data_IF_116005302260
#
_entry.id   IF_116005302260
#
_cell.length_a   1.000
_cell.length_b   1.000
_cell.length_c   1.000
_cell.angle_alpha   90.00
_cell.angle_beta   90.00
_cell.angle_gamma   90.00
#
_symmetry.space_group_name_H-M   'P 1'
#
loop_
_entity.id
_entity.type
_entity.pdbx_description
1 polymer ?
#
# COMPACT_ATOMS: atom_id res chain seq x y z
N UNK A 1 -3.06 -35.41 -23.58
CA UNK A 1 -2.49 -34.84 -21.74
C UNK A 1 -3.09 -33.52 -21.81
N UNK A 2 -3.85 -33.70 -20.67
CA UNK A 2 -4.29 -32.17 -20.27
C UNK A 2 -3.50 -31.86 -19.53
N UNK A 3 -2.71 -30.52 -20.37
CA UNK A 3 -1.65 -30.01 -19.83
C UNK A 3 -1.94 -29.20 -18.61
N UNK A 4 -1.74 -29.12 -17.55
CA UNK A 4 -2.27 -28.30 -16.43
C UNK A 4 -1.48 -26.63 -16.45
N UNK A 5 -2.28 -26.01 -16.86
CA UNK A 5 -1.79 -24.87 -17.42
C UNK A 5 -1.83 -24.27 -15.40
N UNK A 6 -0.87 -23.28 -15.54
CA UNK A 6 -0.35 -22.33 -14.28
C UNK A 6 -1.34 -21.23 -14.19
N UNK A 7 -1.97 -20.99 -13.53
CA UNK A 7 -3.21 -20.10 -13.49
C UNK A 7 -2.05 -18.61 -12.96
N UNK A 8 -3.02 -17.78 -13.60
CA UNK A 8 -2.29 -15.68 -13.64
C UNK A 8 -2.19 -15.62 -12.33
N UNK A 9 -2.73 -15.92 -11.15
CA UNK A 9 -2.04 -15.84 -9.74
C UNK A 9 -1.15 -16.52 -9.49
N UNK A 10 -0.79 -17.83 -9.98
CA UNK A 10 0.87 -18.22 -9.52
C UNK A 10 1.62 -17.27 -10.05
N UNK A 11 1.53 -17.03 -11.61
CA UNK A 11 2.63 -15.87 -12.07
C UNK A 11 2.62 -14.33 -11.38
N UNK A 12 1.42 -13.98 -10.92
CA UNK A 12 1.22 -12.70 -10.24
C UNK A 12 2.51 -13.02 -8.73
N UNK A 13 2.85 -13.78 -7.88
CA UNK A 13 2.86 -14.21 -6.82
C UNK A 13 4.46 -14.54 -7.40
N UNK A 14 4.70 -15.54 -8.45
CA UNK A 14 5.88 -15.66 -8.60
C UNK A 14 6.96 -13.85 -8.87
N UNK A 15 5.97 -13.67 -10.40
CA UNK A 15 7.07 -12.53 -10.95
C UNK A 15 7.27 -11.19 -10.16
N UNK A 16 6.17 -11.18 -8.75
CA UNK A 16 6.59 -9.97 -8.38
C UNK A 16 6.58 -10.30 -6.55
N UNK A 17 7.64 -11.28 -6.69
CA UNK A 17 7.90 -11.99 -5.21
C UNK A 17 8.46 -10.82 -4.93
N UNK A 18 10.23 -10.28 -5.69
CA UNK A 18 11.18 -9.78 -5.34
C UNK A 18 10.30 -7.89 -4.98
N UNK A 19 9.69 -7.38 -6.02
CA UNK A 19 9.16 -5.97 -5.23
C UNK A 19 7.98 -6.12 -4.30
N UNK A 20 7.58 -7.40 -3.81
CA UNK A 20 6.63 -7.52 -2.84
C UNK A 20 8.05 -7.64 -1.72
N UNK A 21 8.77 -8.54 -1.78
CA UNK A 21 9.84 -8.13 -0.43
C UNK A 21 10.78 -7.16 -0.75
N UNK A 22 10.85 -6.33 -1.42
CA UNK A 22 11.39 -4.99 -1.87
C UNK A 22 10.39 -4.34 -0.56
N UNK A 23 9.19 -4.18 -1.00
CA UNK A 23 7.95 -2.89 -0.45
C UNK A 23 8.13 -3.28 0.95
N UNK A 24 8.26 -4.71 1.26
CA UNK A 24 7.90 -5.32 2.39
C UNK A 24 8.93 -4.62 3.58
N UNK A 25 10.36 -5.21 2.71
CA UNK A 25 11.56 -4.36 3.47
C UNK A 25 12.01 -2.86 3.84
N UNK A 26 10.89 -2.45 2.85
CA UNK A 26 10.97 -0.46 2.84
C UNK A 26 10.28 -0.36 4.09
N UNK A 27 8.53 -0.89 4.18
CA UNK A 27 7.81 -0.67 5.07
C UNK A 27 7.90 -1.19 6.91
N UNK A 28 8.92 -2.21 6.72
CA UNK A 28 9.48 -2.48 8.05
C UNK A 28 10.02 -1.73 8.96
N UNK A 29 10.66 -0.66 7.89
CA UNK A 29 10.85 0.35 8.77
C UNK A 29 10.59 1.52 9.38
N UNK A 30 9.30 1.29 9.37
CA UNK A 30 8.35 2.51 9.93
C UNK A 30 8.21 1.73 11.53
N UNK A 31 8.34 2.04 12.75
CA UNK A 31 7.57 1.88 13.99
C UNK A 31 6.26 2.43 14.26
N UNK A 32 5.84 1.56 13.93
CA UNK A 32 4.07 1.66 13.95
C UNK A 32 3.64 2.07 15.72
N UNK A 33 4.71 2.22 16.68
CA UNK A 33 4.83 1.97 18.26
C UNK A 33 5.05 3.87 18.35
N UNK A 34 5.48 4.41 17.68
CA UNK A 34 5.92 5.73 17.55
C UNK A 34 5.31 6.38 16.85
N UNK A 35 4.84 8.05 16.92
CA UNK A 35 4.56 9.10 16.30
C UNK A 35 5.24 9.42 14.88
N UNK A 36 6.38 9.45 14.73
CA UNK A 36 7.18 9.46 13.57
C UNK A 36 7.51 8.47 12.70
N UNK A 37 7.02 7.09 13.14
CA UNK A 37 7.00 5.55 12.17
C UNK A 37 5.43 5.49 11.82
N UNK A 38 3.96 6.08 13.04
CA UNK A 38 2.99 5.68 12.16
C UNK A 38 2.87 6.69 11.43
N UNK A 39 3.42 7.92 11.58
CA UNK A 39 2.74 9.02 10.64
C UNK A 39 3.24 8.86 9.08
N UNK A 40 4.74 8.67 9.72
CA UNK A 40 5.52 8.25 7.60
C UNK A 40 4.71 7.25 6.96
N UNK A 41 4.83 5.87 7.97
CA UNK A 41 4.17 5.13 7.66
C UNK A 41 2.44 5.46 6.70
N UNK A 42 1.25 6.33 7.43
CA UNK A 42 0.38 6.75 7.13
C UNK A 42 0.58 8.06 5.52
N UNK A 43 1.19 8.57 6.06
CA UNK A 43 1.64 9.40 5.20
C UNK A 43 2.28 8.57 3.46
N UNK A 44 2.82 8.09 3.48
CA UNK A 44 3.37 6.75 2.40
C UNK A 44 2.10 6.22 1.88
N UNK A 45 1.61 5.33 2.79
CA UNK A 45 0.08 5.39 2.26
C UNK A 45 -0.71 6.20 1.67
N UNK A 46 -0.63 7.36 1.97
CA UNK A 46 -2.02 8.66 1.49
C UNK A 46 -1.31 8.62 0.24
N UNK A 47 -0.12 9.43 0.04
CA UNK A 47 0.51 9.45 -0.92
C UNK A 47 0.35 8.83 -2.21
N UNK A 48 0.90 6.90 -1.94
CA UNK A 48 0.94 5.85 -2.91
C UNK A 48 -0.88 6.21 -3.41
N UNK A 49 -2.16 6.07 -2.64
CA UNK A 49 -2.98 5.91 -3.03
C UNK A 49 -4.00 6.83 -3.66
N UNK A 50 -3.58 8.33 -3.35
CA UNK A 50 -3.77 9.51 -4.18
C UNK A 50 -3.23 9.60 -5.85
N UNK A 51 -2.12 8.97 -5.66
CA UNK A 51 -1.53 8.62 -7.45
C UNK A 51 -2.62 7.89 -7.92
N UNK A 52 -3.35 6.75 -7.53
CA UNK A 52 -4.08 6.10 -8.85
C UNK A 52 -4.90 6.43 -9.10
N UNK A 53 -5.02 6.14 -10.42
CA UNK A 53 -6.46 6.18 -10.86
C UNK A 53 -6.95 4.94 -11.17
N UNK A 54 -7.93 4.44 -10.57
CA UNK A 54 -8.05 2.53 -10.65
C UNK A 54 -8.78 2.36 -12.35
N UNK A 55 -8.96 1.38 -12.71
CA UNK A 55 -9.58 0.64 -13.61
C UNK A 55 -11.24 0.01 -13.25
N UNK A 56 -11.67 0.50 -14.09
CA UNK A 56 -13.35 0.16 -13.84
C UNK A 56 -13.02 -1.63 -13.86
N UNK A 57 -14.73 -2.16 -13.05
CA UNK A 57 -14.88 -3.35 -13.10
C UNK A 57 -13.93 -4.30 -12.37
N UNK A 58 -13.62 -4.16 -11.68
CA UNK A 58 -12.79 -4.59 -9.98
C UNK A 58 -13.94 -5.18 -9.15
N UNK A 59 -13.08 -5.79 -8.39
CA UNK A 59 -14.12 -5.53 -6.44
C UNK A 59 -13.28 -4.37 -6.00
N UNK A 60 -12.09 -3.98 -6.54
CA UNK A 60 -11.13 -2.70 -6.33
C UNK A 60 -11.90 -1.48 -7.11
N UNK A 61 -11.80 -0.13 -6.58
CA UNK A 61 -12.15 1.01 -7.34
C UNK A 61 -11.94 2.28 -6.71
N UNK A 62 -12.28 3.27 -7.36
CA UNK A 62 -12.51 4.54 -6.39
C UNK A 62 -13.03 4.77 -5.22
N UNK A 63 -13.87 4.06 -4.49
CA UNK A 63 -14.86 4.36 -3.21
C UNK A 63 -13.83 3.87 -2.44
N UNK A 64 -13.31 2.38 -2.64
CA UNK A 64 -12.19 1.79 -2.08
C UNK A 64 -11.00 2.77 -1.39
N UNK A 65 -10.36 3.45 -2.80
CA UNK A 65 -9.50 4.53 -2.58
C UNK A 65 -10.04 5.53 -1.65
N UNK A 66 -10.58 6.32 -1.95
CA UNK A 66 -11.69 7.70 -1.11
C UNK A 66 -11.38 6.73 0.40
N UNK A 67 -12.52 5.52 0.75
CA UNK A 67 -12.03 5.12 2.12
C UNK A 67 -11.37 5.35 2.78
N UNK A 68 -10.32 4.35 2.15
CA UNK A 68 -8.72 4.33 2.69
C UNK A 68 -8.45 6.07 2.58
N UNK A 69 -8.18 6.57 2.03
CA UNK A 69 -7.67 8.15 1.98
C UNK A 69 -8.24 8.67 3.32
N UNK A 70 -9.75 8.82 3.01
CA UNK A 70 -10.57 9.10 4.43
C UNK A 70 -9.99 8.88 5.66
N UNK A 71 -9.76 7.64 5.73
CA UNK A 71 -9.43 6.82 7.38
C UNK A 71 -7.90 7.43 7.28
N UNK A 72 -6.73 7.78 6.94
CA UNK A 72 -5.50 8.06 6.61
C UNK A 72 -5.97 9.56 7.13
N UNK A 73 -6.30 10.16 6.07
CA UNK A 73 -6.55 11.83 6.66
C UNK A 73 -7.17 11.95 8.26
N UNK A 74 -8.26 11.47 8.17
CA UNK A 74 -8.29 11.26 9.81
C UNK A 74 -7.15 11.13 11.02
N UNK A 75 -6.31 9.98 10.72
CA UNK A 75 -5.64 9.40 11.68
C UNK A 75 -4.52 10.79 11.01
N UNK A 76 -3.62 11.08 10.27
CA UNK A 76 -2.91 11.99 9.94
C UNK A 76 -3.63 13.21 10.72
N UNK A 77 -4.33 13.34 10.92
CA UNK A 77 -5.39 15.03 11.47
C UNK A 77 -5.12 14.68 13.24
N UNK A 78 -5.00 13.82 13.41
CA UNK A 78 -5.29 13.28 14.99
C UNK A 78 -3.41 13.60 15.33
N UNK A 79 -2.59 12.92 14.47
CA UNK A 79 -0.93 13.30 14.60
C UNK A 79 -0.45 14.48 14.24
N UNK A 80 -1.13 15.13 14.14
CA UNK A 80 -0.46 16.57 13.37
C UNK A 80 0.58 16.68 12.51
N UNK A 81 -0.15 15.60 11.21
CA UNK A 81 0.68 15.15 9.99
C UNK A 81 0.35 15.37 8.65
N UNK A 82 0.81 16.34 8.17
CA UNK A 82 0.85 16.63 6.29
C UNK A 82 1.30 15.26 6.26
N UNK A 83 0.48 14.72 4.69
CA UNK A 83 1.02 14.29 3.89
C UNK A 83 1.93 14.75 2.81
N UNK A 84 3.30 13.88 2.47
CA UNK A 84 4.29 14.52 1.71
C UNK A 84 3.45 14.82 0.13
N UNK A 85 4.46 15.72 -0.82
CA UNK A 85 3.88 15.66 -2.23
C UNK A 85 3.95 14.07 -3.07
N UNK A 86 2.90 14.02 -3.78
CA UNK A 86 2.46 13.10 -4.18
C UNK A 86 3.54 12.75 -5.38
N UNK A 87 3.59 11.74 -5.87
CA UNK A 87 4.17 11.09 -7.29
C UNK A 87 3.20 11.71 -8.25
N UNK A 88 3.52 11.43 -9.31
CA UNK A 88 3.01 11.77 -10.67
C UNK A 88 1.67 10.58 -10.81
N UNK A 89 0.72 11.18 -11.59
CA UNK A 89 -0.17 9.42 -11.06
C UNK A 89 -0.48 8.67 -12.23
N UNK A 90 -0.51 7.59 -11.30
CA UNK A 90 -0.87 6.36 -12.27
C UNK A 90 -2.32 6.07 -12.86
N UNK A 91 -2.63 5.67 -14.27
CA UNK A 91 -3.46 5.41 -14.58
C UNK A 91 -3.12 3.75 -15.17
N UNK A 92 -4.18 2.96 -14.28
CA UNK A 92 -4.52 1.48 -14.58
C UNK A 92 -5.79 0.95 -15.45
N UNK A 93 -5.44 0.38 -16.02
CA UNK A 93 -5.98 -0.18 -17.32
C UNK A 93 -6.87 -1.46 -16.97
N UNK A 94 -5.99 -2.46 -15.78
CA UNK A 94 -6.30 -3.94 -15.48
C UNK A 94 -6.86 -3.37 -14.10
N UNK A 95 -8.55 -4.14 -13.99
CA UNK A 95 -9.22 -4.44 -12.50
C UNK A 95 -7.88 -5.47 -11.78
N UNK A 96 -7.38 -6.62 -12.63
CA UNK A 96 -6.91 -7.65 -12.07
C UNK A 96 -5.88 -7.07 -11.14
N UNK A 97 -5.32 -6.09 -11.72
CA UNK A 97 -3.88 -5.63 -11.23
C UNK A 97 -3.90 -4.88 -9.99
N UNK A 98 -4.48 -3.60 -9.76
CA UNK A 98 -5.10 -3.63 -8.15
C UNK A 98 -5.83 -4.15 -7.64
N UNK A 99 -6.83 -5.75 -7.97
CA UNK A 99 -8.02 -6.32 -7.21
C UNK A 99 -6.67 -7.09 -6.32
N UNK A 100 -5.36 -7.40 -7.06
CA UNK A 100 -4.48 -8.11 -6.08
C UNK A 100 -3.80 -7.25 -5.14
N UNK A 101 -3.59 -6.24 -5.96
CA UNK A 101 -2.41 -5.24 -4.73
C UNK A 101 -3.40 -5.15 -3.66
N UNK A 102 -4.32 -4.33 -3.64
CA UNK A 102 -5.51 -3.46 -3.27
C UNK A 102 -5.87 -4.45 -1.76
N UNK A 103 -6.53 -5.65 -2.71
CA UNK A 103 -7.07 -6.94 -1.46
C UNK A 103 -5.80 -7.41 -0.81
N UNK A 104 -4.68 -7.37 -1.13
CA UNK A 104 -3.59 -8.09 -0.71
C UNK A 104 -3.10 -7.19 0.58
N UNK A 105 -2.51 -6.20 0.16
CA UNK A 105 -2.39 -5.26 1.62
C UNK A 105 -3.87 -4.73 2.65
N UNK A 106 -4.72 -5.08 2.12
CA UNK A 106 -5.68 -5.30 3.18
C UNK A 106 -5.61 -6.45 3.92
N UNK A 107 -5.35 -7.35 3.62
CA UNK A 107 -5.20 -8.66 4.08
C UNK A 107 -3.83 -8.72 5.11
N UNK A 108 -2.77 -8.39 4.50
CA UNK A 108 -1.92 -7.51 4.70
C UNK A 108 -1.93 -6.98 6.00
N UNK A 109 -2.47 -5.43 6.46
CA UNK A 109 -2.58 -5.34 7.72
C UNK A 109 -3.25 -5.69 8.58
N UNK A 110 -3.66 -6.84 8.67
CA UNK A 110 -4.06 -7.49 10.04
C UNK A 110 -2.35 -7.61 10.95
N UNK A 111 -1.45 -7.77 10.56
CA UNK A 111 -0.21 -7.81 11.61
C UNK A 111 0.25 -6.48 11.87
N UNK A 112 -0.15 -5.71 10.77
CA UNK A 112 0.55 -4.04 11.11
C UNK A 112 -0.19 -3.57 11.99
N UNK A 113 -1.87 -4.00 12.17
CA UNK A 113 -2.68 -3.43 13.22
C UNK A 113 -2.35 -4.13 14.93
N UNK A 114 -1.98 -5.48 14.63
CA UNK A 114 -1.39 -6.06 15.74
C UNK A 114 -0.25 -5.30 16.42
N UNK A 115 0.75 -4.63 15.43
CA UNK A 115 2.05 -4.11 15.61
C UNK A 115 1.73 -2.81 16.34
N UNK A 116 0.73 -1.87 15.92
CA UNK A 116 0.34 -0.64 16.16
C UNK A 116 -0.55 -0.39 17.72
N UNK A 117 -1.38 -1.74 17.75
CA UNK A 117 -1.95 -1.78 19.08
C UNK A 117 -0.99 -2.56 20.24
N UNK A 118 -0.17 -2.45 19.74
CA UNK A 118 1.18 -2.23 21.45
C UNK A 118 1.39 -0.87 21.64
N UNK A 119 1.29 0.27 20.90
CA UNK A 119 1.56 1.39 21.12
C UNK A 119 0.93 1.86 22.60
N UNK A 120 1.42 2.70 23.42
CA UNK A 120 1.13 3.05 24.44
C UNK A 120 0.44 4.51 24.49
N UNK A 121 0.91 5.35 23.92
CA UNK A 121 0.57 6.33 23.42
C UNK A 121 -1.02 6.67 22.86
N UNK A 122 -2.04 7.24 23.89
CA UNK A 122 -3.17 7.32 23.49
C UNK A 122 -3.66 8.03 22.57
N UNK A 123 -2.88 8.90 21.76
CA UNK A 123 -2.46 9.64 20.79
C UNK A 123 -2.81 8.93 19.71
N UNK A 124 -1.76 8.19 19.38
CA UNK A 124 -1.54 7.29 18.68
C UNK A 124 -2.46 5.74 18.82
N UNK A 125 -3.00 5.73 19.37
CA UNK A 125 -4.19 4.76 19.40
C UNK A 125 -5.28 4.90 19.34
N UNK A 126 -5.51 6.75 18.87
CA UNK A 126 -6.69 7.32 18.49
C UNK A 126 -6.38 7.51 16.89
N UNK A 127 -5.48 7.12 16.68
CA UNK A 127 -5.04 7.22 15.18
C UNK A 127 -4.68 5.67 14.33
N UNK A 128 -6.33 5.23 14.80
CA UNK A 128 -6.22 3.90 14.28
C UNK A 128 -7.42 3.64 13.08
N UNK A 129 -7.64 4.40 12.08
CA UNK A 129 -9.00 4.28 12.10
C UNK A 129 -8.32 3.70 10.37
N UNK A 130 -7.59 3.85 10.06
CA UNK A 130 -7.28 3.28 8.44
C UNK A 130 -6.74 1.74 8.92
N UNK A 131 -6.28 1.54 9.88
CA UNK A 131 -5.33 -0.20 10.44
C UNK A 131 -6.44 -0.61 10.73
N UNK A 132 -7.67 -0.09 11.39
CA UNK A 132 -9.21 -1.09 11.72
C UNK A 132 -10.27 -0.81 10.61
N UNK A 133 -9.92 -0.60 9.67
CA UNK A 133 -10.80 -0.51 8.34
C UNK A 133 -11.12 -2.58 8.62
N UNK A 134 -12.12 -2.78 7.84
CA UNK A 134 -12.41 -4.12 7.78
C UNK A 134 -11.23 -4.82 6.61
N UNK A 135 -11.36 -6.43 7.18
CA UNK A 135 -10.32 -6.91 6.32
C UNK A 135 -11.82 -7.34 4.94
N UNK A 136 -10.80 -7.54 3.57
CA UNK A 136 -11.43 -7.46 2.29
C UNK A 136 -11.46 -9.24 2.38
N UNK A 137 -11.66 -10.03 3.02
CA UNK A 137 -11.39 -11.71 2.92
C UNK A 137 -11.97 -12.50 1.84
N UNK A 138 -13.39 -12.05 1.62
CA UNK A 138 -14.74 -12.51 1.00
C UNK A 138 -14.01 -11.97 -0.43
N UNK A 139 -13.81 -10.82 -0.69
CA UNK A 139 -12.98 -10.26 -2.16
C UNK A 139 -11.61 -10.51 -2.45
N UNK A 140 -11.19 -11.07 -1.64
CA UNK A 140 -9.80 -11.79 -1.84
C UNK A 140 -10.03 -12.75 -2.39
N UNK A 141 -10.24 -13.53 -1.91
CA UNK A 141 -11.21 -15.09 -2.23
C UNK A 141 -11.79 -15.17 -3.72
N UNK A 142 -13.05 -13.89 -4.20
CA UNK A 142 -13.71 -13.90 -4.98
C UNK A 142 -12.43 -13.47 -6.35
N UNK A 143 -11.14 -12.33 -5.74
CA UNK A 143 -9.69 -12.65 -6.87
C UNK A 143 -9.09 -13.47 -7.26
N UNK A 144 -8.69 -14.86 -6.10
CA UNK A 144 -7.67 -16.14 -6.07
C UNK A 144 -8.84 -16.88 -6.83
N UNK A 145 -10.39 -16.91 -6.79
CA UNK A 145 -11.30 -17.57 -7.74
C UNK A 145 -10.94 -16.96 -9.21
N UNK A 146 -11.00 -16.37 -9.27
CA UNK A 146 -11.22 -15.35 -11.03
C UNK A 146 -9.55 -15.69 -11.28
N UNK A 147 -8.92 -15.41 -10.41
CA UNK A 147 -6.89 -15.47 -10.76
C UNK A 147 -6.44 -16.57 -11.20
N UNK A 148 -7.41 -17.64 -10.78
CA UNK A 148 -7.26 -19.01 -10.58
C UNK A 148 -7.83 -19.69 -12.22
N UNK A 149 -9.08 -19.29 -12.49
CA UNK A 149 -10.05 -19.47 -14.08
C UNK A 149 -8.52 -18.86 -15.07
N UNK A 150 -7.82 -17.61 -15.06
CA UNK A 150 -6.90 -17.14 -15.76
C UNK A 150 -5.67 -17.66 -16.28
N UNK A 151 -5.70 -17.52 -17.80
CA UNK A 151 -4.28 -18.38 -18.07
C UNK A 151 -2.87 -17.64 -17.18
N UNK A 152 -1.64 -18.12 -17.38
CA UNK A 152 -0.70 -17.07 -16.98
C UNK A 152 -0.04 -16.71 -17.85
N UNK A 153 -0.04 -17.24 -19.39
CA UNK A 153 0.55 -16.74 -20.38
C UNK A 153 -0.21 -15.72 -21.56
N UNK A 154 0.50 -15.08 -22.24
CA UNK A 154 -0.34 -14.26 -22.77
C UNK A 154 -0.34 -12.79 -23.00
N UNK A 155 -0.67 -11.93 -23.85
CA UNK A 155 -0.30 -10.32 -23.59
C UNK A 155 -1.37 -9.79 -22.36
N UNK A 156 -2.49 -10.37 -22.52
CA UNK A 156 -3.10 -9.77 -21.14
C UNK A 156 -2.63 -10.19 -19.49
N UNK A 157 -2.19 -11.52 -19.52
CA UNK A 157 -1.42 -11.62 -18.12
C UNK A 157 0.03 -11.25 -18.29
N UNK A 158 0.80 -10.45 -19.22
CA UNK A 158 1.47 -9.60 -19.21
C UNK A 158 1.22 -8.38 -18.86
N UNK A 159 0.04 -7.91 -19.26
CA UNK A 159 -0.39 -6.09 -18.97
C UNK A 159 -0.67 -6.35 -17.30
N UNK A 160 -1.54 -7.16 -16.58
CA UNK A 160 -1.65 -7.64 -15.23
C UNK A 160 -0.49 -7.83 -14.93
N UNK A 161 0.29 -8.30 -14.94
CA UNK A 161 1.62 -8.21 -14.28
C UNK A 161 2.47 -7.10 -14.04
N UNK A 162 2.38 -6.23 -15.41
CA UNK A 162 2.96 -5.13 -15.26
C UNK A 162 2.23 -4.13 -14.38
N UNK A 163 1.30 -3.91 -14.54
CA UNK A 163 0.27 -2.77 -14.02
C UNK A 163 0.47 -3.23 -12.54
N UNK A 164 0.14 -4.59 -11.91
CA UNK A 164 0.35 -4.99 -10.45
C UNK A 164 2.02 -4.66 -10.19
N UNK A 165 2.86 -4.37 -10.85
CA UNK A 165 4.53 -4.07 -10.74
C UNK A 165 4.44 -2.61 -10.75
N UNK A 166 3.71 -1.84 -11.62
CA UNK A 166 3.83 -0.68 -11.74
C UNK A 166 3.28 0.33 -9.71
N UNK A 167 2.75 -0.70 -9.67
CA UNK A 167 1.83 -0.52 -8.19
C UNK A 167 2.47 -0.60 -7.22
N UNK A 168 3.05 -2.00 -7.03
CA UNK A 168 4.25 -2.18 -5.87
C UNK A 168 5.57 -1.01 -6.22
N UNK A 169 6.08 -0.64 -7.20
CA UNK A 169 7.21 0.50 -7.77
C UNK A 169 6.08 1.47 -6.88
N UNK A 170 5.38 2.44 -7.03
CA UNK A 170 4.97 3.45 -6.39
C UNK A 170 4.56 3.39 -5.30
N UNK A 171 4.00 1.99 -4.62
CA UNK A 171 4.16 2.13 -2.86
C UNK A 171 5.63 2.18 -2.47
N UNK A 172 6.34 1.52 -3.37
CA UNK A 172 8.16 1.27 -2.68
C UNK A 172 8.36 3.25 -2.42
N UNK A 173 8.14 3.84 -3.91
CA UNK A 173 8.14 5.30 -3.59
C UNK A 173 8.18 6.00 -2.82
N UNK A 174 6.58 5.93 -2.40
CA UNK A 174 6.53 6.56 -1.53
C UNK A 174 6.88 6.30 -0.23
N UNK A 175 7.34 4.85 0.31
CA UNK A 175 7.58 4.66 1.38
C UNK A 175 9.00 5.06 1.75
N UNK A 176 9.79 5.07 0.17
CA UNK A 176 11.20 5.40 0.62
C UNK A 176 11.17 6.95 0.95
N UNK A 177 10.55 8.20 -0.10
CA UNK A 177 10.04 9.80 0.25
C UNK A 177 10.01 9.69 2.16
N UNK A 178 8.70 8.58 2.61
CA UNK A 178 8.71 8.85 3.85
C UNK A 178 9.49 8.62 4.92
N UNK A 179 10.39 7.20 4.82
CA UNK A 179 11.70 7.27 5.46
C UNK A 179 12.82 8.17 5.08
N UNK A 180 13.21 9.25 4.20
CA UNK A 180 13.71 10.27 4.17
C UNK A 180 13.72 11.43 5.31
N UNK A 181 12.34 11.58 4.94
CA UNK A 181 11.45 12.78 5.76
C UNK A 181 12.23 12.28 7.21
N UNK A 182 12.16 11.50 8.08
CA UNK A 182 12.62 11.10 9.37
C UNK A 182 14.57 10.70 9.23
N UNK A 183 15.33 10.95 8.07
CA UNK A 183 16.57 10.21 8.33
C UNK A 183 17.22 11.38 8.60
N UNK A 184 16.55 13.22 7.92
CA UNK A 184 17.61 14.12 8.14
C UNK A 184 17.72 14.49 9.60
N UNK A 185 18.56 14.95 10.22
CA UNK A 185 18.83 15.29 11.73
C UNK A 185 18.54 16.60 10.77
N UNK A 186 17.40 17.34 12.22
CA UNK A 186 17.52 18.81 12.16
C UNK A 186 18.79 19.39 12.13
N UNK A 187 19.98 19.40 11.44
CA UNK A 187 21.14 20.63 11.67
C UNK A 187 20.82 21.77 12.48
N UNK A 188 20.91 22.02 14.15
CA UNK A 188 20.74 23.09 14.84
C UNK A 188 21.08 24.19 14.11
N UNK A 189 19.70 25.12 13.95
CA UNK A 189 19.79 26.99 13.89
C UNK A 189 20.56 27.07 15.21
N UNK A 190 22.17 26.72 15.05
CA UNK A 190 23.23 27.55 15.76
C UNK A 190 23.92 27.35 15.39
N UNK A 191 24.31 28.94 14.46
CA UNK A 191 25.03 30.05 15.27
C UNK A 191 24.80 31.44 14.24
N UNK A 192 25.22 32.36 14.66
CA UNK A 192 25.63 33.93 14.83
C UNK A 192 24.78 34.24 13.00
N UNK A 193 24.24 35.67 13.23
CA UNK A 193 25.60 37.10 12.90
C UNK A 193 24.13 37.65 12.79
N UNK A 194 24.31 39.44 13.34
CA UNK A 194 25.32 39.85 14.18
C UNK A 194 25.20 39.45 15.30
#
# INVERSE_FOLDING_TARGET
MTVCQTPLRSRLRRDLAARHARLDACFSRFDLTTRPGLSGFLAAHRTAFAAIRPAPGGLTGALLLDRMIAAIDADLGVLDHAPDAGPAPLRLTRSMAQDYVLLGSRLGSQLLRRRWAAARDPVLLAAGAYLSLPPMAQDWRAFCDRAGALPDQGTEADLVVHEAGQLFDLFLAAGQAGTQSFAAPTAAQSERTV
#
